data_IF_990874533805
#
_entry.id   IF_990874533805
#
_cell.length_a   1.000
_cell.length_b   1.000
_cell.length_c   1.000
_cell.angle_alpha   90.00
_cell.angle_beta   90.00
_cell.angle_gamma   90.00
#
_symmetry.space_group_name_H-M   'P 1'
#
loop_
_entity.id
_entity.type
_entity.pdbx_description
1 polymer ?
#
# COMPACT_ATOMS: atom_id res chain seq x y z
N UNK A 1 -5.35 -6.61 -25.38
CA UNK A 1 -4.59 -6.21 -24.37
C UNK A 1 -4.93 -4.68 -24.09
N UNK A 2 -5.86 -3.71 -23.18
CA UNK A 2 -5.33 -2.60 -23.56
C UNK A 2 -3.84 -2.07 -23.25
N UNK A 3 -3.74 -1.24 -23.73
CA UNK A 3 -2.08 -0.10 -23.68
C UNK A 3 -2.62 0.36 -21.55
N UNK A 4 -1.06 -0.29 -21.40
CA UNK A 4 -0.80 0.12 -19.73
C UNK A 4 -0.02 1.10 -19.77
N UNK A 5 0.09 2.43 -19.24
CA UNK A 5 1.31 3.03 -18.80
C UNK A 5 2.58 2.34 -17.75
N UNK A 6 3.66 2.90 -18.05
CA UNK A 6 4.65 1.93 -17.59
C UNK A 6 4.65 2.57 -16.14
N UNK A 7 3.95 3.52 -15.28
CA UNK A 7 3.76 3.56 -14.16
C UNK A 7 2.52 3.06 -13.57
N UNK A 8 2.36 2.19 -14.07
CA UNK A 8 1.01 1.56 -13.24
C UNK A 8 1.43 -0.39 -13.57
N UNK A 9 2.22 -0.09 -14.69
CA UNK A 9 2.71 -1.50 -14.93
C UNK A 9 3.65 -1.98 -14.52
N UNK A 10 4.28 -1.00 -13.76
CA UNK A 10 5.69 -1.76 -13.51
C UNK A 10 5.54 -0.77 -11.61
N UNK A 11 4.67 -0.52 -11.16
CA UNK A 11 4.34 -0.15 -10.01
C UNK A 11 4.64 -1.47 -8.61
N UNK A 12 5.81 -1.49 -7.97
CA UNK A 12 5.77 -2.28 -6.49
C UNK A 12 4.81 -2.66 -6.16
N UNK A 13 5.32 -4.01 -6.41
CA UNK A 13 4.19 -5.00 -5.48
C UNK A 13 4.43 -5.23 -4.10
N UNK A 14 5.50 -5.52 -3.74
CA UNK A 14 6.68 -5.64 -2.55
C UNK A 14 7.54 -4.48 -2.10
N UNK A 15 7.83 -4.75 -0.49
CA UNK A 15 9.14 -3.66 -0.40
C UNK A 15 9.93 -3.87 -0.77
N UNK A 16 10.77 -5.08 -1.99
CA UNK A 16 11.72 -5.45 -2.21
C UNK A 16 12.08 -4.69 -3.26
N UNK A 17 10.83 -4.48 -4.16
CA UNK A 17 10.26 -3.72 -5.77
C UNK A 17 10.89 -2.21 -5.46
N UNK A 18 10.73 -1.85 -4.19
CA UNK A 18 10.67 -0.37 -4.18
C UNK A 18 12.20 -0.31 -4.53
N UNK A 19 12.72 1.10 -5.08
CA UNK A 19 14.17 1.60 -5.32
C UNK A 19 13.92 2.87 -4.07
N UNK A 20 15.12 2.87 -3.27
CA UNK A 20 15.46 3.81 -2.13
C UNK A 20 14.51 3.79 -1.23
N UNK A 21 14.58 4.36 -0.36
CA UNK A 21 13.76 4.71 1.07
C UNK A 21 14.10 3.88 1.75
N UNK A 22 15.58 2.83 2.03
CA UNK A 22 16.01 1.97 2.82
C UNK A 22 15.14 1.91 4.30
N UNK A 23 15.54 3.47 4.85
CA UNK A 23 15.45 3.95 6.16
C UNK A 23 13.73 3.52 6.92
N UNK A 24 13.15 3.89 5.51
CA UNK A 24 11.33 3.50 5.77
C UNK A 24 10.91 2.20 5.62
N UNK A 25 11.85 1.46 4.42
CA UNK A 25 11.16 0.45 4.50
C UNK A 25 11.85 -0.54 5.46
N UNK A 26 12.55 -0.77 6.08
CA UNK A 26 13.55 -1.40 7.08
C UNK A 26 12.59 -0.89 8.39
N UNK A 27 11.98 0.24 8.70
CA UNK A 27 11.08 0.35 10.22
C UNK A 27 9.90 -0.38 9.87
N UNK A 28 9.32 -0.15 8.43
CA UNK A 28 7.95 -0.96 8.05
C UNK A 28 7.80 -2.67 8.23
N UNK A 29 9.38 -2.87 7.76
CA UNK A 29 9.46 -4.68 7.44
C UNK A 29 9.53 -5.19 9.03
N UNK A 30 10.07 -4.28 9.82
CA UNK A 30 10.52 -4.57 10.77
C UNK A 30 9.54 -4.80 12.04
N UNK A 31 8.16 -3.68 11.98
CA UNK A 31 7.00 -3.63 12.70
C UNK A 31 6.37 -4.28 12.13
N UNK A 32 6.03 -4.91 10.95
CA UNK A 32 5.50 -6.19 10.78
C UNK A 32 6.22 -7.23 11.21
N UNK A 33 6.88 -7.76 10.73
CA UNK A 33 7.80 -8.55 11.36
C UNK A 33 7.70 -9.11 13.00
N UNK A 34 7.76 -8.09 13.36
CA UNK A 34 7.60 -8.06 15.37
C UNK A 34 6.38 -7.70 15.83
N UNK A 35 5.06 -7.89 14.59
CA UNK A 35 4.05 -7.62 15.63
C UNK A 35 3.63 -6.02 15.72
N UNK A 36 5.11 -4.92 15.90
CA UNK A 36 4.60 -3.89 16.11
C UNK A 36 3.83 -2.91 15.77
N UNK A 37 2.82 -2.85 15.58
CA UNK A 37 2.10 -1.96 14.51
C UNK A 37 1.43 -0.67 15.10
N UNK A 38 1.43 0.25 14.40
CA UNK A 38 0.71 1.42 14.72
C UNK A 38 -0.21 1.64 14.28
N UNK A 39 -1.48 1.94 14.91
CA UNK A 39 -2.48 2.49 14.17
C UNK A 39 -2.67 3.55 13.22
N UNK A 40 -1.73 4.62 12.75
CA UNK A 40 -1.94 4.92 11.66
C UNK A 40 -0.69 5.44 11.55
N UNK A 41 -0.50 5.59 10.04
CA UNK A 41 1.05 5.82 9.13
C UNK A 41 0.68 7.51 8.35
N UNK A 42 1.44 7.96 8.84
CA UNK A 42 1.85 9.57 7.59
C UNK A 42 2.71 9.21 6.90
N UNK A 43 2.70 9.09 5.66
CA UNK A 43 3.72 9.26 4.45
C UNK A 43 3.92 10.65 4.10
N UNK A 44 4.56 11.09 3.83
CA UNK A 44 5.37 12.74 3.74
C UNK A 44 6.24 12.70 2.32
N UNK A 45 6.20 13.23 1.42
CA UNK A 45 7.25 13.59 0.39
C UNK A 45 6.71 14.19 -0.88
N UNK A 46 7.65 14.53 -1.90
CA UNK A 46 6.44 15.20 -2.97
C UNK A 46 5.62 13.90 -4.18
N UNK A 47 5.11 14.54 -4.66
CA UNK A 47 4.29 13.32 -5.92
C UNK A 47 5.18 12.70 -6.84
N UNK A 48 5.13 11.44 -6.38
CA UNK A 48 5.58 10.33 -7.48
C UNK A 48 7.05 10.06 -6.56
N UNK A 49 6.89 9.98 -5.33
CA UNK A 49 8.22 9.31 -5.00
C UNK A 49 7.56 7.83 -4.14
N UNK A 50 6.31 7.15 -4.72
CA UNK A 50 6.27 6.27 -4.41
C UNK A 50 5.22 5.82 -2.70
N UNK A 51 4.61 7.10 -1.99
CA UNK A 51 3.87 6.86 -0.87
C UNK A 51 2.39 6.65 -0.93
N UNK A 52 1.80 6.23 -2.05
CA UNK A 52 0.36 5.75 -1.98
C UNK A 52 1.08 3.91 -2.55
N UNK A 53 2.48 3.64 -3.24
CA UNK A 53 2.79 2.48 -3.34
C UNK A 53 3.20 1.14 -1.93
N UNK A 54 3.75 2.24 -1.32
CA UNK A 54 4.32 1.82 0.29
C UNK A 54 2.73 2.00 1.06
N UNK A 55 1.52 2.39 1.12
CA UNK A 55 0.61 2.41 1.55
C UNK A 55 -0.31 1.36 1.38
N UNK A 56 -0.59 0.59 -0.12
CA UNK A 56 -0.94 -0.08 -0.63
C UNK A 56 0.23 -1.48 -0.43
N UNK A 57 1.31 -1.54 -0.14
CA UNK A 57 2.06 -2.73 -0.34
C UNK A 57 2.18 -2.65 1.77
N UNK A 58 1.80 -2.09 2.44
CA UNK A 58 1.49 -2.04 3.97
C UNK A 58 0.13 -2.72 3.85
N UNK A 59 -1.24 -2.52 3.18
CA UNK A 59 -2.50 -2.85 3.39
C UNK A 59 -2.04 -4.47 2.72
N UNK A 60 -1.24 -4.72 1.76
CA UNK A 60 -1.14 -5.67 1.30
C UNK A 60 -0.94 -6.92 2.64
N UNK A 61 -0.10 -6.54 3.34
CA UNK A 61 0.90 -7.20 3.69
C UNK A 61 0.00 -7.34 5.73
N UNK A 62 -1.05 -6.61 5.41
CA UNK A 62 -1.61 -6.64 7.10
C UNK A 62 -3.05 -7.22 6.69
N UNK A 63 -3.48 -7.59 5.22
CA UNK A 63 -4.86 -8.54 4.74
C UNK A 63 -3.90 -10.03 3.81
N UNK A 64 -2.85 -10.02 4.04
CA UNK A 64 -2.10 -11.23 3.23
C UNK A 64 -3.02 -12.47 4.36
N UNK A 65 -3.76 -12.80 3.38
CA UNK A 65 -4.42 -14.54 3.74
C UNK A 65 -3.45 -15.81 4.76
N UNK A 66 -2.22 -15.69 3.75
CA UNK A 66 -1.33 -16.40 4.31
C UNK A 66 -0.24 -16.01 5.82
N UNK A 67 -0.64 -14.72 6.42
CA UNK A 67 -0.71 -13.97 7.54
C UNK A 67 0.07 -12.73 7.36
N UNK A 68 0.33 -12.11 8.48
CA UNK A 68 0.86 -10.93 8.59
C UNK A 68 2.57 -10.77 7.99
N UNK A 69 3.05 -10.22 7.18
CA UNK A 69 4.78 -10.31 7.23
C UNK A 69 4.58 -9.22 5.86
N UNK A 70 6.11 -8.69 6.15
CA UNK A 70 6.47 -7.85 5.46
C UNK A 70 6.46 -8.36 3.77
N UNK A 71 6.31 -10.10 3.92
CA UNK A 71 6.27 -10.19 2.51
C UNK A 71 4.77 -11.12 2.01
N UNK A 72 4.11 -9.81 1.76
CA UNK A 72 2.47 -10.81 0.95
C UNK A 72 2.66 -11.51 -0.18
N UNK A 73 1.88 -12.37 -0.34
CA UNK A 73 2.30 -13.35 -0.84
C UNK A 73 2.09 -13.20 -2.11
N UNK A 74 1.14 -11.83 -2.88
CA UNK A 74 1.22 -11.46 -4.15
C UNK A 74 0.21 -12.59 -4.66
N UNK A 75 -0.56 -13.50 -4.49
CA UNK A 75 -0.94 -14.36 -5.36
C UNK A 75 -2.40 -15.01 -4.86
N UNK A 76 -3.20 -14.67 -4.05
CA UNK A 76 -4.23 -14.84 -2.62
C UNK A 76 -5.27 -13.53 -3.27
N UNK A 77 -6.51 -14.03 -2.74
CA UNK A 77 -7.96 -12.34 -3.04
C UNK A 77 -7.71 -11.13 -3.21
N UNK A 78 -6.91 -11.25 -1.50
CA UNK A 78 -6.78 -9.96 -0.27
C UNK A 78 -5.78 -9.37 -1.44
N UNK A 79 -4.84 -10.00 -2.14
CA UNK A 79 -3.33 -9.46 -2.40
C UNK A 79 -3.70 -9.21 -3.66
N UNK A 80 -4.33 -9.24 -4.81
CA UNK A 80 -5.02 -9.45 -6.30
C UNK A 80 -5.79 -7.76 -5.79
N UNK A 81 -6.75 -8.14 -5.79
CA UNK A 81 -7.58 -7.19 -5.38
C UNK A 81 -7.17 -5.97 -4.52
N UNK A 82 -6.26 -5.99 -3.45
CA UNK A 82 -5.61 -4.51 -3.39
C UNK A 82 -4.84 -3.88 -4.67
N UNK A 83 -4.29 -4.87 -5.31
CA UNK A 83 -3.39 -4.71 -6.35
C UNK A 83 -4.19 -3.81 -7.38
N UNK A 84 -5.39 -4.29 -7.76
CA UNK A 84 -6.90 -3.56 -8.81
C UNK A 84 -7.39 -2.71 -7.82
N UNK A 85 -7.40 -2.69 -6.81
CA UNK A 85 -7.83 -1.14 -6.57
C UNK A 85 -9.61 -1.69 -5.71
N UNK A 86 -9.87 -2.99 -5.95
CA UNK A 86 -11.04 -3.21 -5.44
C UNK A 86 -11.56 -4.14 -3.99
N UNK A 87 -10.24 -3.86 -3.67
CA UNK A 87 -10.51 -4.69 -2.15
C UNK A 87 -11.47 -3.97 -0.77
N UNK A 88 -12.51 -4.88 -0.20
CA UNK A 88 -13.16 -4.14 0.60
C UNK A 88 -13.08 -3.21 1.18
N UNK A 89 -12.13 -3.86 2.20
CA UNK A 89 -11.63 -3.44 3.53
C UNK A 89 -9.92 -2.58 3.41
N UNK A 90 -9.79 -2.13 1.85
CA UNK A 90 -9.34 -0.68 1.73
C UNK A 90 -9.93 0.12 0.98
N UNK A 91 -10.00 1.11 2.11
CA UNK A 91 -10.99 2.26 1.09
C UNK A 91 -9.71 3.62 1.21
N UNK A 92 -9.83 3.80 -0.42
CA UNK A 92 -8.81 4.38 -0.84
C UNK A 92 -9.45 6.22 -0.85
N UNK A 93 -9.67 7.18 -0.01
CA UNK A 93 -10.20 8.22 -0.17
C UNK A 93 -8.86 9.55 -0.59
N UNK A 94 -9.41 10.23 -1.69
CA UNK A 94 -8.60 11.18 -2.23
C UNK A 94 -8.76 12.58 -1.43
N UNK A 95 -8.32 13.18 -1.04
CA UNK A 95 -8.64 14.25 0.17
C UNK A 95 -8.22 15.21 -0.83
N UNK A 96 -8.02 15.47 -2.52
CA UNK A 96 -7.45 16.66 -2.87
C UNK A 96 -8.60 16.72 -3.79
N UNK A 97 -9.78 15.60 -3.91
CA UNK A 97 -11.42 15.76 -4.43
C UNK A 97 -12.05 15.79 -3.54
N UNK A 98 -12.04 15.41 -2.50
CA UNK A 98 -13.11 15.57 -1.09
C UNK A 98 -12.47 16.18 -0.34
N UNK A 99 -12.63 17.57 -0.37
CA UNK A 99 -12.37 18.33 0.40
C UNK A 99 -12.95 18.58 2.21
N UNK A 100 -14.35 17.97 1.67
CA UNK A 100 -14.95 18.00 3.45
C UNK A 100 -15.08 16.82 4.13
N UNK A 101 -14.73 17.23 5.60
CA UNK A 101 -14.65 15.79 6.97
C UNK A 101 -15.79 15.12 6.40
N UNK A 102 -17.04 15.73 6.07
CA UNK A 102 -18.80 15.07 5.67
C UNK A 102 -18.51 14.21 4.56
N UNK A 103 -17.75 14.41 3.37
CA UNK A 103 -17.43 13.91 2.27
C UNK A 103 -16.40 12.23 2.32
N UNK A 104 -16.25 12.46 4.05
CA UNK A 104 -15.38 11.63 4.04
C UNK A 104 -15.71 10.19 5.05
N UNK A 105 -16.64 10.82 5.69
CA UNK A 105 -17.46 10.21 6.60
C UNK A 105 -18.33 8.70 5.93
N UNK A 106 -18.98 8.69 5.07
CA UNK A 106 -19.52 8.28 4.26
C UNK A 106 -18.47 7.34 3.12
#
# INVERSE_FOLDING_TARGET
MSYQVLARKWRPRTFREMVGQEHVLKALINALDHGRLHHAYLFTGTRGVGKTTIARILAKSLNCETGISSEPCGQCSACQEINDGRFVDLIEVDAASRTKVEDTRE
#
